data_IF_754611826531
#
_entry.id   IF_754611826531
#
_cell.length_a   1.000
_cell.length_b   1.000
_cell.length_c   1.000
_cell.angle_alpha   90.00
_cell.angle_beta   90.00
_cell.angle_gamma   90.00
#
_symmetry.space_group_name_H-M   'P 1'
#
loop_
_entity.id
_entity.type
_entity.pdbx_description
1 polymer ?
#
# COMPACT_ATOMS: atom_id res chain seq x y z
N UNK A 1 15.19 18.86 -5.00
CA UNK A 1 15.08 19.45 -4.25
C UNK A 1 16.36 18.80 -3.00
N UNK A 2 16.85 19.47 -2.62
CA UNK A 2 18.21 19.00 -1.63
C UNK A 2 17.29 19.59 0.06
N UNK A 3 17.03 17.51 1.01
CA UNK A 3 16.56 17.65 1.93
C UNK A 3 17.81 18.46 3.12
N UNK A 4 17.13 20.06 3.91
CA UNK A 4 18.34 20.49 4.73
C UNK A 4 18.24 19.25 5.88
N UNK A 5 19.41 19.79 6.58
CA UNK A 5 20.16 18.62 7.99
C UNK A 5 18.60 19.25 9.04
N UNK A 6 18.52 20.34 9.13
CA UNK A 6 17.28 21.19 10.08
C UNK A 6 15.55 20.22 9.20
N UNK A 7 15.86 19.74 8.12
CA UNK A 7 14.26 19.61 8.09
C UNK A 7 14.00 18.01 8.65
N UNK A 8 15.44 17.45 9.11
CA UNK A 8 15.43 16.50 10.20
C UNK A 8 15.24 16.26 11.80
N UNK A 9 14.13 16.79 11.72
CA UNK A 9 13.04 16.66 13.07
C UNK A 9 13.15 15.08 13.70
N UNK A 10 13.06 14.55 14.66
CA UNK A 10 12.52 13.20 15.02
C UNK A 10 11.28 12.83 14.11
N UNK A 11 11.39 12.96 13.03
CA UNK A 11 10.28 12.47 12.48
C UNK A 11 10.25 10.97 12.13
N UNK A 12 8.97 10.16 12.53
CA UNK A 12 8.54 8.95 11.96
C UNK A 12 9.19 8.68 10.96
N UNK A 13 9.18 6.98 10.98
CA UNK A 13 9.46 6.15 9.59
C UNK A 13 8.51 6.73 8.33
N UNK A 14 6.89 6.90 9.23
CA UNK A 14 6.12 7.39 7.92
C UNK A 14 6.14 8.74 7.10
N UNK A 15 6.83 9.63 8.35
CA UNK A 15 6.89 11.07 8.00
C UNK A 15 8.20 11.10 7.10
N UNK A 16 9.39 10.73 7.36
CA UNK A 16 10.45 10.08 6.41
C UNK A 16 10.75 10.03 5.19
N UNK A 17 9.80 9.26 5.22
CA UNK A 17 9.81 8.26 3.48
C UNK A 17 8.56 9.36 2.43
N UNK A 18 7.41 9.71 3.50
CA UNK A 18 6.36 10.90 2.37
C UNK A 18 7.73 11.73 1.69
N UNK A 19 8.46 12.60 2.60
CA UNK A 19 9.01 13.43 2.47
C UNK A 19 10.06 13.06 1.38
N UNK A 20 10.51 12.46 1.60
CA UNK A 20 11.28 11.41 0.74
C UNK A 20 10.72 11.15 -0.73
N UNK A 21 9.66 11.10 -1.06
CA UNK A 21 8.96 10.62 -2.06
C UNK A 21 8.32 11.85 -2.83
N UNK A 22 7.80 12.82 -1.87
CA UNK A 22 7.99 13.93 -2.42
C UNK A 22 8.61 14.93 -3.30
N UNK A 23 10.03 14.76 -3.24
CA UNK A 23 11.55 14.64 -3.78
C UNK A 23 11.39 14.28 -5.03
N UNK A 24 10.74 13.56 -5.44
CA UNK A 24 10.91 12.96 -7.06
C UNK A 24 9.73 11.90 -6.93
N UNK A 25 8.50 12.12 -7.21
CA UNK A 25 7.43 10.57 -6.66
C UNK A 25 7.07 10.01 -8.35
N UNK A 26 7.58 10.76 -9.11
CA UNK A 26 7.96 10.13 -10.45
C UNK A 26 9.57 9.22 -10.86
N UNK A 27 11.02 9.75 -10.48
CA UNK A 27 11.40 9.32 -10.22
C UNK A 27 11.76 7.63 -10.20
N UNK A 28 11.69 6.87 -10.76
CA UNK A 28 11.56 5.47 -10.79
C UNK A 28 12.80 4.68 -9.78
N UNK A 29 14.08 4.88 -9.71
CA UNK A 29 15.18 5.08 -9.13
C UNK A 29 14.93 5.30 -7.69
N UNK A 30 14.83 6.55 -7.63
CA UNK A 30 14.24 7.14 -5.78
C UNK A 30 13.66 6.60 -5.09
N UNK A 31 12.34 6.50 -6.09
CA UNK A 31 10.98 5.09 -5.78
C UNK A 31 11.18 3.70 -5.12
N UNK A 32 12.47 2.79 -6.29
CA UNK A 32 12.58 1.43 -6.26
C UNK A 32 13.35 1.49 -4.68
N UNK A 33 14.37 2.27 -4.61
CA UNK A 33 15.88 2.93 -2.93
C UNK A 33 14.54 2.80 -1.97
N UNK A 34 13.49 4.20 -2.19
CA UNK A 34 12.71 4.17 -0.82
C UNK A 34 11.50 3.03 -0.44
N UNK A 35 10.97 2.40 -1.40
CA UNK A 35 10.65 0.66 -1.16
C UNK A 35 11.20 0.08 -0.72
N UNK A 36 12.83 -0.44 -1.34
CA UNK A 36 13.54 -1.21 -0.69
C UNK A 36 13.91 -1.36 1.14
N UNK A 37 13.99 0.21 1.46
CA UNK A 37 14.49 0.90 2.47
C UNK A 37 13.59 0.18 3.49
N UNK A 38 12.03 0.94 2.83
CA UNK A 38 10.98 0.51 3.95
C UNK A 38 10.72 -1.18 4.21
N UNK A 39 10.57 -1.76 3.17
CA UNK A 39 10.91 -3.18 2.65
C UNK A 39 11.95 -4.41 3.81
N UNK A 40 12.91 -3.17 4.00
CA UNK A 40 14.24 -4.21 5.04
C UNK A 40 13.28 -3.20 6.93
N UNK A 41 12.78 -2.00 6.59
CA UNK A 41 12.59 -1.71 7.99
C UNK A 41 11.62 -2.48 8.62
N UNK A 42 10.48 -2.41 8.03
CA UNK A 42 8.87 -3.73 8.04
C UNK A 42 9.72 -5.06 8.45
N UNK A 43 10.38 -5.39 7.76
CA UNK A 43 11.52 -6.66 7.97
C UNK A 43 12.00 -7.09 9.49
N UNK A 44 12.82 -5.84 10.01
CA UNK A 44 13.30 -5.60 10.99
C UNK A 44 12.56 -4.90 11.95
N UNK A 45 11.15 -4.89 11.86
CA UNK A 45 10.30 -4.12 12.85
C UNK A 45 9.37 -5.42 12.68
N UNK A 46 9.42 -6.61 12.25
CA UNK A 46 8.55 -7.77 12.40
C UNK A 46 8.15 -8.08 14.36
N UNK A 47 7.46 -8.92 14.01
CA UNK A 47 6.50 -9.03 15.57
C UNK A 47 5.35 -9.88 15.63
N UNK A 48 4.62 -10.04 16.90
CA UNK A 48 3.53 -10.32 16.90
C UNK A 48 2.47 -9.81 17.73
N UNK A 49 1.65 -8.77 17.88
CA UNK A 49 0.82 -8.42 19.17
C UNK A 49 -0.30 -9.05 19.16
N UNK A 50 -0.80 -8.97 20.89
CA UNK A 50 -1.99 -9.75 20.87
C UNK A 50 -2.55 -8.52 21.87
N UNK A 51 -3.99 -8.29 21.44
CA UNK A 51 -4.81 -7.42 22.19
C UNK A 51 -6.85 -7.35 21.07
N UNK A 52 -7.65 -7.00 22.12
CA UNK A 52 -8.62 -6.86 21.46
C UNK A 52 -8.73 -6.30 20.00
N UNK A 53 -9.79 -6.13 19.12
CA UNK A 53 -9.73 -5.92 17.30
C UNK A 53 -9.77 -4.37 17.34
N UNK A 54 -10.64 -3.91 18.43
CA UNK A 54 -10.81 -2.33 18.08
C UNK A 54 -9.52 -1.98 18.65
N UNK A 55 -8.63 -2.29 19.76
CA UNK A 55 -7.10 -1.76 19.64
C UNK A 55 -6.19 -2.24 18.50
N UNK A 56 -6.11 -3.35 17.55
CA UNK A 56 -5.56 -3.81 16.91
C UNK A 56 -5.89 -3.07 16.04
N UNK A 57 -6.71 -3.23 15.08
CA UNK A 57 -7.17 -2.60 13.95
C UNK A 57 -7.00 -1.15 13.70
N UNK A 58 -6.92 -0.39 14.74
CA UNK A 58 -6.54 0.91 14.79
C UNK A 58 -5.32 1.52 13.89
N UNK A 59 -5.19 1.79 12.72
CA UNK A 59 -3.79 2.59 12.16
C UNK A 59 -3.82 3.80 11.59
N UNK A 60 -2.70 4.05 11.96
CA UNK A 60 -2.29 5.73 11.78
C UNK A 60 -2.45 5.90 9.96
N UNK A 61 -3.10 6.92 9.44
CA UNK A 61 -3.62 7.25 7.97
C UNK A 61 -2.18 8.44 7.35
N UNK A 62 -1.57 7.72 7.66
CA UNK A 62 0.16 9.10 7.35
C UNK A 62 -0.35 9.94 6.44
N UNK A 63 -1.62 10.79 6.12
CA UNK A 63 -1.79 11.64 5.24
C UNK A 63 -2.82 11.13 4.34
N UNK A 64 -3.06 12.00 3.09
CA UNK A 64 -4.04 11.78 2.40
C UNK A 64 -3.03 11.45 0.91
N UNK A 65 -3.50 10.58 -0.21
CA UNK A 65 -3.19 10.04 -1.64
C UNK A 65 -4.35 9.82 -2.24
N UNK A 66 -4.35 10.69 -3.49
CA UNK A 66 -5.16 10.59 -4.51
C UNK A 66 -5.19 8.86 -4.80
N UNK A 67 -6.75 8.19 -4.41
CA UNK A 67 -6.61 7.09 -4.75
C UNK A 67 -7.91 6.41 -5.84
N UNK A 68 -7.62 6.06 -6.38
CA UNK A 68 -8.01 5.46 -7.78
C UNK A 68 -8.60 3.50 -7.09
N UNK A 69 -10.24 3.18 -6.75
CA UNK A 69 -10.31 2.01 -6.45
C UNK A 69 -11.47 1.81 -7.23
N UNK A 70 -11.22 0.11 -7.73
CA UNK A 70 -11.80 -0.56 -8.18
C UNK A 70 -12.55 -1.46 -7.37
N UNK A 71 -13.63 -2.01 -7.52
CA UNK A 71 -14.66 -3.17 -6.78
C UNK A 71 -15.20 -4.37 -7.72
N UNK A 72 -14.86 -5.94 -7.58
CA UNK A 72 -15.15 -6.18 -8.83
C UNK A 72 -15.19 -8.02 -7.89
N UNK A 73 -16.94 -8.45 -8.65
CA UNK A 73 -16.80 -9.71 -7.72
C UNK A 73 -15.51 -10.69 -8.58
N UNK A 74 -15.18 -11.75 -7.82
CA UNK A 74 -14.06 -12.60 -7.70
C UNK A 74 -14.24 -13.89 -7.86
N UNK A 75 -15.99 -14.34 -7.69
CA UNK A 75 -16.77 -15.55 -7.83
C UNK A 75 -16.78 -16.16 -6.45
N UNK A 76 -16.57 -17.55 -5.77
CA UNK A 76 -16.56 -17.64 -4.84
C UNK A 76 -15.47 -19.10 -4.44
N UNK A 77 -15.41 -19.19 -2.85
CA UNK A 77 -14.36 -20.19 -2.56
C UNK A 77 -14.18 -21.42 -3.73
N UNK A 78 -15.55 -22.06 -3.64
CA UNK A 78 -15.68 -23.41 -4.26
C UNK A 78 -15.58 -22.75 -6.08
N UNK A 79 -15.89 -21.88 -6.92
CA UNK A 79 -15.68 -21.79 -8.09
C UNK A 79 -15.30 -20.30 -8.00
N UNK A 80 -13.92 -20.02 -8.15
CA UNK A 80 -13.45 -18.81 -7.67
C UNK A 80 -13.03 -18.47 -9.60
N UNK A 81 -13.12 -16.83 -9.92
CA UNK A 81 -13.16 -16.71 -11.43
C UNK A 81 -11.79 -16.27 -11.03
N UNK A 82 -10.85 -16.74 -10.48
CA UNK A 82 -9.49 -15.84 -10.56
C UNK A 82 -9.20 -14.24 -11.42
N UNK A 83 -10.38 -13.51 -10.84
CA UNK A 83 -10.38 -12.35 -11.55
C UNK A 83 -9.19 -11.11 -10.78
N UNK A 84 -9.29 -11.37 -9.19
CA UNK A 84 -8.46 -10.69 -8.71
C UNK A 84 -7.02 -10.47 -8.86
N UNK A 85 -6.48 -12.08 -9.33
CA UNK A 85 -5.21 -12.16 -9.21
C UNK A 85 -4.89 -11.51 -11.06
N UNK A 86 -5.77 -12.27 -11.89
CA UNK A 86 -5.36 -11.46 -13.25
C UNK A 86 -5.25 -10.05 -13.40
N UNK A 87 -6.09 -9.36 -12.37
CA UNK A 87 -6.42 -7.78 -12.67
C UNK A 87 -4.65 -7.60 -11.66
N UNK A 88 -4.36 -7.98 -11.09
CA UNK A 88 -2.85 -7.22 -10.23
C UNK A 88 -1.71 -8.05 -11.16
N UNK A 89 -2.07 -9.31 -11.31
CA UNK A 89 -0.76 -9.46 -12.42
C UNK A 89 -0.82 -8.46 -14.40
N UNK A 90 -1.75 -8.49 -14.46
CA UNK A 90 -1.95 -6.99 -15.47
C UNK A 90 -1.44 -5.71 -15.41
N UNK A 91 -1.83 -5.14 -13.98
CA UNK A 91 -1.35 -4.12 -13.50
C UNK A 91 -0.29 -3.87 -13.00
N UNK A 92 0.75 -4.98 -12.06
CA UNK A 92 2.03 -5.43 -12.06
C UNK A 92 2.93 -5.32 -13.26
N UNK A 93 2.41 -6.00 -14.02
CA UNK A 93 2.80 -5.81 -15.51
C UNK A 93 2.91 -4.92 -16.61
N UNK A 94 1.50 -3.87 -16.46
CA UNK A 94 2.09 -2.85 -16.84
C UNK A 94 2.85 -1.84 -16.07
N UNK A 95 3.47 -1.42 -14.84
CA UNK A 95 4.06 -1.00 -14.00
C UNK A 95 5.60 -1.29 -14.42
N UNK A 96 5.38 -2.20 -14.86
CA UNK A 96 7.39 -2.99 -15.38
C UNK A 96 7.21 -2.37 -16.64
N UNK A 97 6.40 -2.73 -17.18
CA UNK A 97 6.43 -2.37 -18.88
C UNK A 97 6.56 -1.27 -18.98
N UNK A 98 6.08 -0.49 -18.48
CA UNK A 98 5.59 1.52 -18.74
C UNK A 98 6.68 2.01 -18.06
N UNK A 99 7.66 1.10 -17.36
CA UNK A 99 8.36 1.49 -16.46
C UNK A 99 8.16 2.72 -15.21
N UNK A 100 7.21 2.51 -14.58
CA UNK A 100 6.11 4.01 -13.97
C UNK A 100 6.72 3.35 -12.76
N UNK A 101 6.75 4.92 -12.15
CA UNK A 101 7.18 5.01 -10.51
C UNK A 101 5.52 4.85 -9.97
N UNK A 102 5.85 3.58 -8.97
CA UNK A 102 4.75 3.82 -8.05
C UNK A 102 4.88 3.95 -6.70
N UNK A 103 5.10 5.45 -6.41
CA UNK A 103 5.47 6.01 -5.09
C UNK A 103 4.26 5.64 -3.89
N UNK A 104 2.80 5.26 -4.43
CA UNK A 104 2.10 4.34 -3.19
C UNK A 104 1.84 3.13 -3.50
N UNK A 105 1.42 2.25 -2.02
CA UNK A 105 1.06 1.51 -2.30
C UNK A 105 0.32 0.76 -2.90
N UNK A 106 0.06 -0.46 -3.30
CA UNK A 106 -1.34 -0.92 -4.47
C UNK A 106 -1.76 -2.16 -3.22
N UNK A 107 -3.18 -1.30 -3.14
CA UNK A 107 -3.41 -2.77 -1.71
C UNK A 107 -4.72 -3.21 -2.85
N UNK A 108 -4.57 -4.62 -2.39
CA UNK A 108 -5.79 -5.56 -2.63
C UNK A 108 -6.31 -6.20 -1.24
N UNK A 109 -7.94 -6.23 -1.61
CA UNK A 109 -8.54 -6.47 -0.24
C UNK A 109 -9.10 -7.34 -1.12
N UNK A 110 -10.36 -8.44 -0.42
CA UNK A 110 -11.22 -9.42 -0.55
C UNK A 110 -12.04 -8.98 0.98
N UNK A 111 -13.38 -8.82 0.37
CA UNK A 111 -14.57 -8.92 1.29
C UNK A 111 -15.33 -10.04 0.84
N UNK A 112 -16.57 -10.21 1.91
CA UNK A 112 -17.54 -10.93 1.49
C UNK A 112 -18.46 -10.20 0.97
N UNK A 113 -19.51 -11.15 0.26
CA UNK A 113 -20.90 -10.51 -0.27
C UNK A 113 -21.76 -10.04 1.27
N UNK A 114 -22.59 -9.30 1.32
CA UNK A 114 -23.80 -8.69 2.14
C UNK A 114 -24.44 -10.41 2.24
N UNK A 115 -24.82 -11.21 3.39
CA UNK A 115 -25.84 -12.03 3.69
C UNK A 115 -26.96 -11.98 4.27
N UNK A 116 -27.20 -10.87 4.05
CA UNK A 116 -28.25 -10.01 4.91
C UNK A 116 -29.71 -10.21 4.12
N UNK A 117 -30.55 -10.78 3.99
CA UNK A 117 -31.87 -10.90 3.20
C UNK A 117 -31.99 -9.78 2.97
N UNK A 118 -32.12 -8.51 4.07
CA UNK A 118 -32.52 -7.67 4.38
C UNK A 118 -31.75 -5.98 4.19
N UNK A 119 -30.62 -6.61 3.97
CA UNK A 119 -29.38 -5.19 3.37
C UNK A 119 -29.03 -5.73 2.18
N UNK A 120 -29.71 -5.60 0.94
CA UNK A 120 -29.28 -5.49 -0.05
C UNK A 120 -27.66 -5.31 -0.52
#
# INVERSE_FOLDING_TARGET
PSISEEDLEPQSFSQLRDSLLACGPLDKNLVVRINQAEAEFWKRSQGYAVDWSDKLLGFDCGGQQWVSEVAFPCGSLKNPSFADLRFMEEVLDMIEDRQLAAPAPIEQRWTASSSSPMSP
#
